data_IF_569250593656
#
_entry.id   IF_569250593656
#
_cell.length_a   1.000
_cell.length_b   1.000
_cell.length_c   1.000
_cell.angle_alpha   90.00
_cell.angle_beta   90.00
_cell.angle_gamma   90.00
#
_symmetry.space_group_name_H-M   'P 1'
#
loop_
_entity.id
_entity.type
_entity.pdbx_description
1 polymer ?
#
# COMPACT_ATOMS: atom_id res chain seq x y z
N UNK A 1 5.61 24.58 -12.21
CA UNK A 1 5.31 23.84 -10.85
C UNK A 1 6.05 22.78 -10.71
N UNK A 2 5.97 22.34 -9.28
CA UNK A 2 7.27 21.11 -9.21
C UNK A 2 6.08 20.06 -9.55
N UNK A 3 6.92 18.66 -9.57
CA UNK A 3 6.47 17.41 -9.81
C UNK A 3 6.29 16.56 -8.52
N UNK A 4 5.00 16.66 -7.85
CA UNK A 4 4.61 15.85 -6.95
C UNK A 4 4.81 14.40 -7.03
N UNK A 5 5.38 13.66 -6.05
CA UNK A 5 5.62 12.43 -6.12
C UNK A 5 4.99 11.83 -4.79
N UNK A 6 4.05 10.95 -4.71
CA UNK A 6 3.02 9.94 -3.84
C UNK A 6 4.40 8.84 -3.26
N UNK A 7 4.65 8.59 -2.47
CA UNK A 7 5.18 7.22 -1.69
C UNK A 7 3.80 6.68 -0.93
N UNK A 8 3.09 5.86 -1.08
CA UNK A 8 1.89 5.20 -0.58
C UNK A 8 2.18 3.97 -0.01
N UNK A 9 2.38 4.19 1.35
CA UNK A 9 2.81 3.02 2.27
C UNK A 9 1.78 1.44 2.57
N UNK A 10 2.56 0.45 2.91
CA UNK A 10 1.79 -0.78 3.39
C UNK A 10 1.21 -0.35 4.33
N UNK A 11 -0.25 -1.29 4.52
CA UNK A 11 -0.89 -0.87 5.97
C UNK A 11 -2.28 -2.12 5.72
N UNK A 12 -2.29 -2.88 4.70
CA UNK A 12 -3.62 -3.97 5.01
C UNK A 12 -4.91 -3.48 4.99
N UNK A 13 -5.72 -3.39 5.83
CA UNK A 13 -7.10 -2.55 6.38
C UNK A 13 -6.84 -1.42 6.13
N UNK A 14 -5.57 -0.75 6.72
CA UNK A 14 -5.49 0.97 7.63
C UNK A 14 -5.31 1.55 5.92
N UNK A 15 -5.07 0.94 4.95
CA UNK A 15 -4.61 1.55 3.48
C UNK A 15 -5.50 2.14 2.86
N UNK A 16 -6.94 1.60 3.45
CA UNK A 16 -7.95 2.49 2.64
C UNK A 16 -7.98 4.12 3.32
N UNK A 17 -7.13 4.59 4.40
CA UNK A 17 -6.60 5.82 4.38
C UNK A 17 -6.35 6.37 3.18
N UNK A 18 -5.15 5.64 2.05
CA UNK A 18 -4.59 5.95 1.44
C UNK A 18 -5.84 6.97 0.29
N UNK A 19 -7.00 6.11 0.38
CA UNK A 19 -8.12 6.55 -0.60
C UNK A 19 -8.45 8.17 0.13
N UNK A 20 -8.77 8.45 1.22
CA UNK A 20 -9.24 9.64 1.64
C UNK A 20 -7.90 10.56 1.61
N UNK A 21 -6.70 10.30 1.68
CA UNK A 21 -5.29 10.88 1.40
C UNK A 21 -5.59 11.60 0.00
N UNK A 22 -5.98 10.74 -1.11
CA UNK A 22 -5.88 11.53 -2.60
C UNK A 22 -7.31 11.94 -2.74
N UNK A 23 -8.26 11.68 -2.19
CA UNK A 23 -9.68 12.93 -2.30
C UNK A 23 -9.25 14.22 -1.67
N UNK A 24 -8.53 14.31 -0.30
CA UNK A 24 -8.42 15.56 0.16
C UNK A 24 -7.41 16.16 -0.83
N UNK A 25 -6.36 15.62 -1.85
CA UNK A 25 -5.61 16.26 -2.90
C UNK A 25 -6.07 17.12 -3.78
N UNK A 26 -7.24 15.95 -4.40
CA UNK A 26 -8.43 16.49 -5.33
C UNK A 26 -9.12 17.41 -5.13
N UNK A 27 -9.88 17.53 -4.27
CA UNK A 27 -10.80 17.87 -3.83
C UNK A 27 -10.14 19.75 -3.60
N UNK A 28 -8.53 19.68 -3.24
CA UNK A 28 -7.78 21.31 -3.42
C UNK A 28 -7.15 21.51 -4.04
N UNK A 29 -7.28 20.57 -5.58
CA UNK A 29 -6.64 20.40 -6.82
C UNK A 29 -5.75 20.20 -7.22
N UNK A 30 -4.92 19.51 -6.16
CA UNK A 30 -3.16 18.75 -6.76
C UNK A 30 -3.56 17.45 -6.97
N UNK A 31 -2.89 17.87 -8.14
CA UNK A 31 -2.21 16.31 -9.12
C UNK A 31 -1.38 15.38 -8.42
N UNK A 32 -0.95 14.66 -8.24
CA UNK A 32 0.59 13.55 -8.08
C UNK A 32 0.78 13.67 -9.70
N UNK A 33 2.32 13.88 -9.86
CA UNK A 33 2.91 13.46 -11.02
C UNK A 33 3.26 12.32 -10.93
N UNK A 34 3.97 11.57 -10.00
CA UNK A 34 4.48 10.41 -9.58
C UNK A 34 3.58 9.63 -8.76
N UNK A 35 3.43 8.35 -8.68
CA UNK A 35 3.61 7.55 -8.00
C UNK A 35 3.94 6.17 -7.62
N UNK A 36 4.50 5.78 -5.84
CA UNK A 36 5.19 4.43 -5.78
C UNK A 36 4.35 4.10 -4.58
N UNK A 37 4.24 2.63 -4.66
CA UNK A 37 3.31 1.89 -3.81
C UNK A 37 3.95 0.82 -3.05
N UNK A 38 3.20 0.75 -2.34
CA UNK A 38 3.78 -0.79 -1.28
C UNK A 38 2.56 -1.53 -0.97
N UNK A 39 2.30 -2.93 -1.09
CA UNK A 39 1.29 -3.74 -0.28
C UNK A 39 0.27 -3.22 -0.68
N UNK A 40 -0.77 -2.64 0.26
CA UNK A 40 -2.42 -1.74 0.08
C UNK A 40 -2.07 -0.36 -0.27
N UNK A 41 -1.14 0.63 -0.23
CA UNK A 41 -0.41 1.53 -1.50
C UNK A 41 -0.32 1.24 -2.67
N UNK A 42 0.29 0.31 -2.90
CA UNK A 42 0.23 -0.33 -4.26
C UNK A 42 -1.08 -0.51 -5.01
N UNK A 43 -2.16 -1.51 -4.24
CA UNK A 43 -3.18 -1.75 -4.96
C UNK A 43 -4.27 0.00 -5.37
N UNK A 44 -4.35 0.42 -4.05
CA UNK A 44 -4.95 2.46 -4.50
C UNK A 44 -3.96 3.29 -4.86
N UNK A 45 -2.73 2.82 -5.35
CA UNK A 45 -1.84 3.80 -6.40
C UNK A 45 -1.80 3.45 -7.14
N UNK A 46 -2.21 2.04 -8.08
CA UNK A 46 -2.45 1.30 -9.37
C UNK A 46 -4.06 2.43 -9.55
N UNK A 47 -4.89 1.92 -8.86
CA UNK A 47 -6.33 1.93 -9.09
C UNK A 47 -6.67 3.45 -9.47
N UNK A 48 -5.92 4.67 -8.74
CA UNK A 48 -5.77 5.92 -8.86
C UNK A 48 -5.24 6.14 -9.91
N UNK A 49 -3.74 5.70 -9.87
CA UNK A 49 -3.05 5.93 -11.53
C UNK A 49 -3.51 5.44 -12.84
N UNK A 50 -4.95 4.51 -12.65
CA UNK A 50 -5.40 4.24 -14.15
C UNK A 50 -6.46 4.92 -13.95
N UNK A 51 -6.73 6.03 -12.76
CA UNK A 51 -8.06 7.03 -13.61
C UNK A 51 -9.18 6.60 -12.80
N UNK A 52 -9.41 5.50 -11.49
CA UNK A 52 -10.25 5.45 -10.44
C UNK A 52 -10.35 6.56 -9.38
N UNK A 53 -11.64 6.87 -8.95
CA UNK A 53 -11.83 8.23 -8.46
C UNK A 53 -12.15 7.66 -7.24
N UNK A 54 -11.21 8.59 -6.20
CA UNK A 54 -11.31 7.63 -4.71
C UNK A 54 -13.01 7.81 -4.39
N UNK A 55 -13.97 8.07 -4.69
CA UNK A 55 -15.42 8.44 -4.48
C UNK A 55 -15.66 6.65 -4.59
N UNK A 56 -15.35 6.17 -5.97
CA UNK A 56 -15.59 5.07 -6.46
C UNK A 56 -15.03 3.78 -5.85
N UNK A 57 -13.88 4.60 -5.24
CA UNK A 57 -12.48 2.85 -4.45
C UNK A 57 -13.62 2.97 -3.11
N UNK A 58 -13.53 4.35 -2.53
CA UNK A 58 -14.38 3.90 -1.31
C UNK A 58 -15.57 2.79 -1.34
N UNK A 59 -16.26 3.13 -2.09
CA UNK A 59 -17.71 2.50 -2.72
C UNK A 59 -17.65 0.57 -2.89
N UNK A 60 -16.27 0.58 -3.28
CA UNK A 60 -15.90 -0.94 -3.48
C UNK A 60 -15.19 -0.93 -2.63
N UNK A 61 -14.76 -0.48 -1.93
CA UNK A 61 -13.86 -1.16 -0.53
C UNK A 61 -14.88 -1.52 0.74
N UNK A 62 -16.05 -0.68 0.85
CA UNK A 62 -16.84 -0.70 2.13
C UNK A 62 -17.79 -1.59 1.75
N UNK A 63 -18.35 -2.20 0.07
CA UNK A 63 -18.67 -3.43 -0.20
C UNK A 63 -18.05 -4.93 0.51
N UNK A 64 -16.86 -5.03 0.26
CA UNK A 64 -16.32 -5.64 0.65
C UNK A 64 -16.27 -6.75 1.74
N UNK A 65 -15.77 -7.91 1.75
CA UNK A 65 -16.08 -8.87 2.87
C UNK A 65 -14.75 -9.63 3.09
N UNK A 66 -14.36 -9.93 4.24
CA UNK A 66 -13.02 -10.60 4.33
C UNK A 66 -12.81 -11.98 3.58
N UNK A 67 -14.25 -12.66 3.43
CA UNK A 67 -14.86 -13.57 2.36
C UNK A 67 -14.53 -13.75 1.14
N UNK A 68 -14.36 -12.43 0.46
CA UNK A 68 -14.42 -11.56 -1.30
C UNK A 68 -12.50 -11.56 -1.10
N UNK A 69 -12.14 -12.04 -0.53
CA UNK A 69 -10.43 -11.68 -0.72
C UNK A 69 -9.84 -12.60 -0.28
N UNK A 70 -10.01 -13.20 1.05
CA UNK A 70 -9.33 -14.63 1.69
C UNK A 70 -10.65 -15.77 0.96
N UNK A 71 -9.13 -16.93 0.88
CA UNK A 71 -9.58 -18.11 0.77
C UNK A 71 -9.86 -18.87 2.29
N UNK A 72 -11.48 -18.49 2.63
CA UNK A 72 -11.78 -19.26 4.50
C UNK A 72 -11.69 -21.08 4.16
N UNK A 73 -11.84 -21.88 3.06
CA UNK A 73 -11.76 -22.45 2.62
C UNK A 73 -11.26 -23.97 3.67
N UNK A 74 -11.96 -25.15 4.27
CA UNK A 74 -11.38 -25.73 5.28
C UNK A 74 -10.09 -26.69 4.71
N UNK A 75 -10.19 -26.70 3.46
CA UNK A 75 -9.17 -27.42 2.31
C UNK A 75 -7.48 -26.44 2.31
N UNK A 76 -7.91 -24.98 2.35
CA UNK A 76 -7.24 -24.09 2.40
C UNK A 76 -5.59 -24.53 3.86
N UNK A 77 -6.81 -24.67 4.71
CA UNK A 77 -6.06 -24.33 6.03
C UNK A 77 -5.48 -26.02 6.56
N UNK A 78 -6.16 -26.86 5.44
CA UNK A 78 -5.25 -28.37 6.06
C UNK A 78 -3.62 -28.85 5.76
N UNK A 79 -3.71 -28.20 4.49
CA UNK A 79 -2.46 -28.56 3.67
C UNK A 79 -1.35 -28.09 4.17
N UNK A 80 -1.41 -27.03 4.79
CA UNK A 80 0.34 -26.38 5.78
C UNK A 80 0.38 -25.27 4.35
N UNK A 81 0.11 -25.29 3.50
CA UNK A 81 -0.30 -23.90 2.38
C UNK A 81 -0.73 -22.58 2.17
N UNK A 82 0.01 -21.68 2.16
CA UNK A 82 -0.24 -20.43 2.01
C UNK A 82 -1.60 -20.49 1.13
N UNK A 83 -2.67 -19.53 1.69
CA UNK A 83 -3.68 -19.15 0.85
C UNK A 83 -3.26 -18.59 -0.58
N UNK A 84 -3.81 -19.41 -1.48
CA UNK A 84 -3.76 -18.98 -2.73
C UNK A 84 -4.84 -17.69 -2.70
N UNK A 85 -3.61 -16.84 -3.37
CA UNK A 85 -4.17 -15.30 -3.75
C UNK A 85 -5.16 -15.30 -4.52
N UNK A 86 -6.26 -16.36 -4.93
CA UNK A 86 -7.35 -16.43 -6.06
C UNK A 86 -8.33 -15.21 -6.10
N UNK A 87 -8.70 -15.47 -5.07
CA UNK A 87 -9.44 -14.26 -4.84
C UNK A 87 -9.34 -12.59 -4.65
N UNK A 88 -8.27 -12.08 -4.29
CA UNK A 88 -7.21 -11.43 -4.61
C UNK A 88 -7.51 -11.37 -5.52
N UNK A 89 -6.48 -11.44 -6.84
CA UNK A 89 -6.22 -11.68 -7.97
C UNK A 89 -6.78 -11.58 -8.52
N UNK A 90 -8.42 -12.36 -8.85
CA UNK A 90 -9.84 -12.37 -9.07
C UNK A 90 -10.36 -10.79 -8.98
N UNK A 91 -10.07 -10.36 -7.78
CA UNK A 91 -10.74 -8.91 -7.67
C UNK A 91 -9.82 -8.27 -8.10
N UNK A 92 -8.11 -8.27 -8.34
CA UNK A 92 -7.57 -7.14 -9.08
C UNK A 92 -7.81 -7.31 -10.88
N UNK A 93 -8.16 -8.34 -11.12
CA UNK A 93 -8.13 -8.49 -12.71
C UNK A 93 -9.87 -7.66 -12.81
N UNK A 94 -10.66 -8.21 -11.93
CA UNK A 94 -11.87 -7.67 -12.28
C UNK A 94 -11.65 -5.70 -12.94
N UNK A 95 -11.26 -5.17 -11.82
CA UNK A 95 -10.77 -3.78 -11.98
C UNK A 95 -9.71 -3.53 -12.52
N UNK A 96 -8.81 -4.18 -13.00
CA UNK A 96 -7.58 -3.65 -13.74
C UNK A 96 -7.37 -4.08 -15.12
N UNK A 97 -8.58 -5.56 -15.30
CA UNK A 97 -7.98 -5.93 -16.26
C UNK A 97 -6.54 -6.45 -16.95
N UNK A 98 -6.43 -6.13 -18.19
CA UNK A 98 -4.88 -6.01 -18.48
C UNK A 98 -4.91 -5.12 -18.81
N UNK A 99 -4.50 -4.21 -17.70
CA UNK A 99 -3.80 -3.13 -18.14
C UNK A 99 -2.20 -2.92 -17.23
N UNK A 100 -1.17 -2.84 -18.69
CA UNK A 100 0.10 -2.44 -18.23
C UNK A 100 0.06 -1.23 -17.74
N UNK A 101 2.27 -1.03 -16.89
CA UNK A 101 2.01 0.25 -16.59
C UNK A 101 2.05 1.95 -17.26
N UNK A 102 2.18 1.13 -18.16
CA UNK A 102 2.70 1.97 -19.77
C UNK A 102 0.94 2.84 -19.70
N UNK A 103 0.28 1.89 -20.18
CA UNK A 103 -1.52 2.76 -20.39
C UNK A 103 -2.10 3.43 -18.81
N UNK A 104 -1.26 3.33 -18.08
CA UNK A 104 -1.83 4.09 -16.53
C UNK A 104 -1.42 5.55 -17.13
N UNK A 105 -2.44 6.64 -16.58
CA UNK A 105 -2.81 7.79 -16.50
C UNK A 105 -1.44 8.61 -15.97
N UNK A 106 -1.13 8.05 -15.03
CA UNK A 106 0.12 8.47 -13.87
C UNK A 106 1.17 7.59 -14.06
N UNK A 107 2.53 7.84 -14.07
CA UNK A 107 3.55 6.95 -13.71
C UNK A 107 3.57 6.31 -12.77
N UNK A 108 3.42 4.88 -12.73
CA UNK A 108 3.33 4.27 -11.31
C UNK A 108 4.69 3.86 -11.31
N UNK A 109 5.00 3.12 -9.85
CA UNK A 109 5.79 1.85 -9.45
C UNK A 109 5.31 1.22 -8.32
N UNK A 110 5.10 -0.17 -8.19
CA UNK A 110 5.43 -0.40 -6.87
C UNK A 110 6.54 -1.37 -6.45
N UNK A 111 6.52 -1.95 -5.02
CA UNK A 111 7.76 -2.69 -4.45
C UNK A 111 7.38 -4.18 -4.26
N UNK A 112 8.51 -4.66 -4.28
CA UNK A 112 8.13 -6.50 -3.81
C UNK A 112 9.41 -7.26 -3.19
N UNK A 113 9.43 -8.05 -2.35
CA UNK A 113 10.65 -8.60 -1.72
C UNK A 113 10.42 -9.92 -2.52
N UNK A 114 11.48 -9.80 -3.22
CA UNK A 114 12.01 -11.06 -4.08
C UNK A 114 12.82 -11.98 -2.62
N UNK A 115 12.03 -13.09 -1.88
CA UNK A 115 12.31 -14.05 -1.40
C UNK A 115 13.99 -15.28 -1.04
N UNK A 116 14.02 -15.14 -2.72
CA UNK A 116 14.65 -16.20 -2.82
C UNK A 116 16.56 -15.78 -2.84
N UNK A 117 16.45 -14.18 -3.22
CA UNK A 117 17.54 -13.40 -3.00
C UNK A 117 17.87 -12.41 -2.07
N UNK A 118 16.45 -12.11 -1.51
CA UNK A 118 16.53 -11.10 -0.49
C UNK A 118 16.80 -9.84 -0.71
N UNK A 119 16.06 -9.66 -2.32
CA UNK A 119 16.38 -8.31 -2.61
C UNK A 119 15.23 -7.65 -2.93
N UNK A 120 15.02 -6.18 -2.84
CA UNK A 120 14.20 -5.07 -3.31
C UNK A 120 13.84 -5.60 -4.80
N UNK A 121 12.85 -5.46 -5.31
CA UNK A 121 12.09 -5.74 -6.44
C UNK A 121 11.42 -4.50 -6.50
N UNK A 122 11.25 -3.92 -7.89
CA UNK A 122 10.22 -2.14 -8.76
C UNK A 122 10.01 -2.81 -9.83
N UNK A 123 8.95 -2.96 -10.17
CA UNK A 123 8.13 -2.89 -10.82
C UNK A 123 7.42 -1.54 -11.20
N UNK A 124 7.97 -1.64 -12.62
CA UNK A 124 7.33 -0.21 -13.14
C UNK A 124 7.20 -0.81 -14.70
N UNK A 125 6.74 -2.03 -15.18
CA UNK A 125 6.55 -2.91 -16.36
C UNK A 125 5.64 -3.78 -16.69
N UNK A 126 4.92 -4.23 -17.80
CA UNK A 126 4.30 -5.07 -17.51
C UNK A 126 2.81 -5.13 -17.11
N UNK A 127 1.84 -6.10 -16.82
CA UNK A 127 0.62 -5.93 -15.81
C UNK A 127 0.71 -6.02 -14.57
N UNK A 128 0.17 -4.58 -14.73
CA UNK A 128 -0.08 -4.03 -13.17
C UNK A 128 -0.71 -4.92 -11.91
N UNK A 129 -1.92 -5.43 -12.65
CA UNK A 129 -2.58 -6.67 -11.42
C UNK A 129 -1.89 -7.82 -10.97
N UNK A 130 -0.39 -8.17 -11.73
CA UNK A 130 0.36 -9.01 -11.48
C UNK A 130 1.37 -8.39 -10.68
N UNK A 131 1.95 -7.41 -10.91
CA UNK A 131 2.58 -6.50 -9.73
C UNK A 131 2.71 -6.23 -8.65
N UNK A 132 0.62 -5.55 -8.15
CA UNK A 132 0.41 -5.37 -6.94
C UNK A 132 -0.36 -6.49 -7.04
N UNK A 133 -0.41 -7.70 -7.16
CA UNK A 133 -0.38 -8.98 -6.37
C UNK A 133 0.58 -9.44 -5.55
N UNK A 134 1.68 -9.35 -6.29
CA UNK A 134 3.19 -9.64 -5.63
C UNK A 134 3.35 -8.84 -4.87
N UNK A 135 3.44 -7.26 -4.77
CA UNK A 135 3.47 -6.78 -3.53
C UNK A 135 2.52 -6.65 -2.69
N UNK A 136 1.62 -7.33 -2.64
CA UNK A 136 0.55 -7.12 -1.29
C UNK A 136 0.31 -9.29 -0.95
N UNK A 137 1.10 -9.36 -1.43
CA UNK A 137 1.61 -11.08 -0.79
C UNK A 137 2.27 -11.05 0.71
N UNK A 138 1.59 -11.04 1.92
CA UNK A 138 1.55 -11.03 3.01
C UNK A 138 2.02 -12.41 3.41
N UNK A 139 3.10 -12.28 4.26
CA UNK A 139 3.88 -13.60 4.46
C UNK A 139 2.40 -14.38 5.47
N UNK A 140 2.43 -15.56 5.74
CA UNK A 140 1.09 -16.46 6.17
C UNK A 140 -0.05 -15.78 5.73
N UNK A 141 -0.55 -15.10 5.07
CA UNK A 141 -1.94 -14.83 4.65
C UNK A 141 -1.59 -15.15 3.20
N UNK A 142 -0.62 -14.39 2.28
CA UNK A 142 -0.57 -15.47 0.90
C UNK A 142 0.58 -16.06 0.30
N UNK A 143 0.34 -16.48 -0.49
CA UNK A 143 1.31 -17.75 -1.21
C UNK A 143 2.12 -15.98 -1.80
N UNK A 144 3.46 -16.55 -2.33
CA UNK A 144 4.13 -15.15 -2.54
C UNK A 144 3.85 -15.92 -4.09
N UNK A 145 4.48 -15.11 -5.11
CA UNK A 145 4.05 -15.16 -6.26
C UNK A 145 5.04 -15.21 -7.33
N UNK A 146 5.18 -16.28 -8.14
CA UNK A 146 6.30 -16.10 -8.96
C UNK A 146 6.18 -15.75 -10.52
N UNK A 147 7.64 -14.88 -10.01
CA UNK A 147 7.80 -13.86 -11.45
C UNK A 147 9.21 -13.35 -11.96
N UNK A 148 9.04 -14.37 -13.39
CA UNK A 148 10.77 -14.75 -13.81
C UNK A 148 10.87 -15.95 -13.18
N UNK A 149 12.32 -15.56 -12.94
CA UNK A 149 12.79 -16.60 -12.18
C UNK A 149 12.61 -15.91 -10.15
N UNK A 150 12.24 -15.00 -10.02
CA UNK A 150 12.00 -14.78 -8.50
C UNK A 150 10.39 -15.12 -7.95
N UNK A 151 10.68 -15.26 -6.52
CA UNK A 151 9.68 -15.30 -5.70
C UNK A 151 8.84 -14.19 -4.69
N UNK A 152 7.85 -13.79 -5.03
CA UNK A 152 7.94 -12.50 -4.48
C UNK A 152 7.07 -12.06 -3.52
N UNK A 153 7.27 -11.53 -2.38
CA UNK A 153 6.33 -11.59 -1.38
C UNK A 153 6.22 -9.79 -1.18
N UNK A 154 5.47 -9.69 -0.18
CA UNK A 154 4.93 -8.24 0.21
C UNK A 154 6.17 -7.27 0.03
N UNK A 155 5.91 -6.09 -0.36
CA UNK A 155 6.93 -5.02 -0.65
C UNK A 155 7.29 -4.32 0.59
N UNK A 156 6.37 -4.22 1.93
CA UNK A 156 6.75 -3.69 2.97
C UNK A 156 8.14 -4.68 3.76
N UNK A 157 8.41 -5.64 3.43
CA UNK A 157 9.49 -6.36 3.89
C UNK A 157 10.55 -5.72 3.71
N UNK A 158 10.66 -4.67 2.70
CA UNK A 158 12.41 -4.01 1.61
C UNK A 158 11.70 -2.83 1.83
N UNK A 159 10.58 -2.33 2.00
CA UNK A 159 10.43 -0.97 1.49
C UNK A 159 8.52 -0.52 1.65
N UNK A 160 8.67 -0.03 3.56
CA UNK A 160 7.46 0.27 3.72
C UNK A 160 6.58 1.06 3.08
N UNK A 161 7.21 2.42 2.75
CA UNK A 161 6.92 3.58 2.13
C UNK A 161 7.90 3.82 1.11
N UNK A 162 7.53 3.49 0.32
CA UNK A 162 8.99 3.58 -1.25
C UNK A 162 9.09 5.28 -1.49
N UNK A 163 9.68 6.21 -0.69
CA UNK A 163 9.89 7.43 -0.95
C UNK A 163 11.52 7.24 -1.98
N UNK A 164 12.17 6.10 -2.14
CA UNK A 164 13.17 6.24 -2.79
C UNK A 164 12.66 6.16 -4.31
N UNK A 165 11.85 4.88 -4.26
CA UNK A 165 11.25 4.67 -5.78
C UNK A 165 10.93 5.88 -6.43
N UNK A 166 10.07 6.84 -5.50
CA UNK A 166 9.61 7.95 -6.69
C UNK A 166 10.05 9.31 -6.91
N UNK A 167 11.23 9.09 -5.96
CA UNK A 167 12.09 10.04 -6.62
C UNK A 167 12.75 10.05 -7.36
N UNK A 168 13.06 8.54 -7.67
CA UNK A 168 14.18 7.62 -8.87
C UNK A 168 12.86 8.19 -10.28
N UNK A 169 11.68 8.25 -9.93
CA UNK A 169 10.61 8.32 -11.32
C UNK A 169 11.07 10.20 -11.82
N UNK A 170 11.40 11.14 -10.60
CA UNK A 170 11.99 12.47 -10.96
C UNK A 170 11.03 13.22 -10.17
N UNK A 171 10.49 12.68 -9.17
CA UNK A 171 9.70 13.76 -8.17
C UNK A 171 10.16 14.89 -7.57
N UNK A 172 10.22 16.09 -7.54
CA UNK A 172 10.33 17.50 -6.71
C UNK A 172 10.12 17.81 -5.30
N UNK A 173 9.15 17.34 -5.36
CA UNK A 173 8.39 17.16 -3.73
C UNK A 173 7.78 15.66 -3.68
N UNK A 174 8.34 14.90 -2.82
CA UNK A 174 7.54 13.92 -2.27
C UNK A 174 6.48 14.39 -0.62
N UNK A 175 5.77 13.41 -0.84
CA UNK A 175 4.75 13.13 0.36
C UNK A 175 4.89 11.37 0.24
N UNK A 176 5.27 11.40 1.16
CA UNK A 176 5.17 9.79 2.19
C UNK A 176 4.02 9.63 3.36
N UNK A 177 2.93 8.68 2.58
CA UNK A 177 1.82 8.72 3.40
C UNK A 177 1.97 7.00 4.13
N UNK A 178 2.19 7.13 5.08
CA UNK A 178 2.60 6.29 6.34
C UNK A 178 1.65 5.34 6.85
N UNK A 179 0.52 4.75 6.83
CA UNK A 179 -0.94 4.43 7.25
C UNK A 179 -0.51 3.33 8.78
N UNK A 180 0.23 2.71 8.40
CA UNK A 180 1.11 1.86 10.20
C UNK A 180 1.39 3.03 10.74
N UNK A 181 2.50 4.03 10.65
CA UNK A 181 3.14 4.89 11.52
C UNK A 181 3.89 3.99 12.39
N UNK A 182 4.49 4.87 13.23
CA UNK A 182 5.64 4.11 14.38
C UNK A 182 4.53 2.96 15.40
N UNK A 183 5.39 2.15 15.62
CA UNK A 183 4.97 0.39 16.13
C UNK A 183 4.21 1.06 17.35
N UNK A 184 2.93 0.36 18.10
CA UNK A 184 2.72 0.63 19.13
C UNK A 184 3.19 -0.55 20.08
N UNK A 185 3.67 -0.14 21.39
CA UNK A 185 3.21 -1.57 22.73
C UNK A 185 2.02 -2.60 22.18
N UNK A 186 2.49 -3.64 22.29
CA UNK A 186 1.37 -4.60 22.46
C UNK A 186 1.51 -5.27 24.05
N UNK A 187 0.55 -5.73 24.74
CA UNK A 187 0.31 -5.84 26.38
C UNK A 187 0.77 -7.21 26.32
N UNK A 188 0.04 -8.04 25.31
CA UNK A 188 0.25 -9.12 25.51
C UNK A 188 0.64 -10.25 23.91
N UNK A 189 1.10 -10.57 24.04
CA UNK A 189 1.44 -12.05 22.52
C UNK A 189 0.50 -13.31 22.64
N UNK A 190 -0.87 -13.76 22.17
CA UNK A 190 -1.80 -14.58 22.48
C UNK A 190 -1.16 -15.97 21.78
N UNK A 191 -0.66 -15.80 20.65
CA UNK A 191 -0.74 -17.17 19.78
C UNK A 191 0.63 -16.76 19.04
N UNK A 192 1.10 -18.08 18.48
CA UNK A 192 2.16 -18.14 17.49
C UNK A 192 2.41 -17.46 16.38
N UNK A 193 0.86 -16.92 15.72
CA UNK A 193 0.50 -16.21 14.54
C UNK A 193 0.84 -14.73 15.37
N UNK A 194 0.37 -14.09 16.17
CA UNK A 194 0.49 -12.75 16.68
C UNK A 194 1.97 -12.63 17.63
N UNK A 195 2.65 -13.48 17.66
CA UNK A 195 4.12 -13.79 17.38
C UNK A 195 4.73 -13.36 16.09
N UNK A 196 4.56 -13.89 15.35
CA UNK A 196 5.19 -13.73 13.93
C UNK A 196 4.73 -12.32 13.24
N UNK A 197 3.48 -12.30 13.21
CA UNK A 197 2.89 -10.91 12.89
C UNK A 197 3.41 -9.37 13.75
N UNK A 198 3.80 -9.80 14.84
CA UNK A 198 4.55 -9.27 15.81
C UNK A 198 5.75 -8.75 15.34
N UNK A 199 6.96 -10.04 14.78
CA UNK A 199 8.54 -9.38 14.46
C UNK A 199 8.10 -9.00 13.67
N UNK A 200 7.17 -9.71 11.73
CA UNK A 200 7.18 -8.39 10.87
C UNK A 200 6.90 -7.19 11.24
N UNK A 201 6.03 -6.75 11.95
CA UNK A 201 5.75 -5.18 12.28
C UNK A 201 7.03 -4.39 12.75
N UNK A 202 8.10 -5.78 13.74
CA UNK A 202 8.80 -4.81 14.46
C UNK A 202 10.16 -4.88 13.19
N UNK A 203 10.56 -5.87 12.83
CA UNK A 203 11.13 -5.52 11.41
C UNK A 203 10.42 -4.18 10.88
N UNK A 204 9.88 -4.44 9.95
CA UNK A 204 9.02 -3.44 8.82
C UNK A 204 9.41 -2.30 9.64
N UNK A 205 8.95 -2.05 10.32
CA UNK A 205 9.23 -0.36 11.58
C UNK A 205 10.82 -0.26 11.30
N UNK A 206 11.82 -1.12 11.50
CA UNK A 206 13.38 -0.60 11.48
C UNK A 206 13.39 -0.44 10.54
N UNK A 207 12.83 -1.34 9.43
CA UNK A 207 13.28 -1.14 7.63
C UNK A 207 12.82 0.28 7.40
N UNK A 208 11.89 0.49 8.07
CA UNK A 208 10.93 2.05 7.32
C UNK A 208 11.92 3.04 7.60
N UNK A 209 12.43 2.67 9.33
CA UNK A 209 13.16 4.15 9.86
C UNK A 209 14.14 4.28 9.06
N UNK A 210 15.15 3.10 8.88
CA UNK A 210 15.98 3.45 7.96
C UNK A 210 16.23 3.90 6.88
N UNK A 211 14.99 3.33 6.26
CA UNK A 211 15.12 3.82 4.19
C UNK A 211 14.61 5.57 4.62
N UNK A 212 13.59 6.02 5.90
CA UNK A 212 13.03 7.22 5.79
C UNK A 212 14.06 8.37 5.95
N UNK A 213 15.18 7.63 6.82
CA UNK A 213 16.47 8.23 7.19
C UNK A 213 17.42 8.58 6.08
N UNK A 214 17.44 7.49 5.26
CA UNK A 214 18.33 7.89 4.20
C UNK A 214 17.83 8.68 2.69
N UNK A 215 16.40 8.34 2.89
CA UNK A 215 15.88 8.70 1.39
C UNK A 215 14.41 9.94 2.03
N UNK A 216 14.84 11.10 3.06
CA UNK A 216 13.76 11.91 3.21
C UNK A 216 12.64 12.14 2.31
N UNK A 217 11.15 12.24 2.73
CA UNK A 217 9.76 13.16 2.01
C UNK A 217 10.38 14.48 2.47
N UNK A 218 9.86 15.19 1.94
CA UNK A 218 9.06 16.62 2.00
C UNK A 218 8.23 16.61 3.22
N UNK A 219 7.24 15.60 3.02
CA UNK A 219 6.11 15.61 3.81
C UNK A 219 6.15 14.46 4.50
N UNK A 220 6.07 13.86 5.65
CA UNK A 220 5.55 12.75 5.76
C UNK A 220 4.11 13.04 6.63
N UNK A 221 3.61 11.69 6.70
CA UNK A 221 1.79 11.68 7.27
C UNK A 221 1.71 10.32 7.05
N UNK A 222 1.42 10.70 8.93
CA UNK A 222 0.90 9.36 9.18
C UNK A 222 -0.73 9.28 9.56
N UNK A 223 -1.77 8.84 9.26
CA UNK A 223 -3.07 8.90 9.56
C UNK A 223 -3.65 8.33 10.90
N UNK A 224 -3.77 9.33 12.26
CA UNK A 224 -4.17 8.61 13.25
C UNK A 224 -5.20 6.97 13.20
N UNK A 225 -4.80 6.23 13.33
CA UNK A 225 -5.38 4.89 12.94
C UNK A 225 -6.13 4.18 14.27
N UNK A 226 -5.88 4.97 15.22
CA UNK A 226 -6.71 4.54 16.51
C UNK A 226 -5.58 3.03 16.95
N UNK A 227 -6.81 2.05 17.40
CA UNK A 227 -7.19 0.62 17.61
C UNK A 227 -7.27 -0.38 16.09
N UNK A 228 -7.32 0.23 15.30
CA UNK A 228 -7.77 -0.65 13.72
C UNK A 228 -6.91 -1.27 13.43
N UNK A 229 -7.24 -2.74 13.36
CA UNK A 229 -5.88 -3.58 13.05
C UNK A 229 -5.60 -3.41 11.20
N UNK A 230 -4.50 -3.50 11.07
CA UNK A 230 -3.93 -3.74 9.66
C UNK A 230 -4.37 -5.53 8.85
N UNK A 231 -4.61 -6.23 10.18
CA UNK A 231 -5.09 -7.26 9.21
C UNK A 231 -6.47 -8.27 9.62
N UNK A 232 -7.63 -6.92 10.02
CA UNK A 232 -8.42 -7.25 10.35
C UNK A 232 -9.78 -6.78 9.24
N UNK A 233 -10.19 -6.87 8.27
CA UNK A 233 -11.49 -6.08 7.45
C UNK A 233 -12.46 -6.12 7.97
N UNK A 234 -12.54 -4.83 8.36
CA UNK A 234 -14.08 -4.51 8.90
C UNK A 234 -14.73 -3.29 8.76
N UNK A 235 -15.66 -3.80 7.37
CA UNK A 235 -16.47 -2.66 6.93
C UNK A 235 -16.48 -1.03 8.07
N UNK A 236 -17.33 -1.71 9.08
CA UNK A 236 -17.17 -0.19 9.86
C UNK A 236 -15.99 0.72 10.05
N UNK A 237 -14.63 -0.33 9.79
CA UNK A 237 -13.79 0.77 10.04
C UNK A 237 -13.24 1.22 8.57
N UNK A 238 -13.64 1.08 7.83
CA UNK A 238 -13.13 1.68 6.61
C UNK A 238 -13.36 3.49 6.51
N UNK A 239 -14.67 3.98 6.59
CA UNK A 239 -14.91 4.70 6.49
C UNK A 239 -14.25 5.99 7.76
N UNK A 240 -14.21 5.27 8.71
CA UNK A 240 -12.88 5.84 9.89
C UNK A 240 -11.73 5.91 8.98
N UNK A 241 -10.92 4.93 8.84
CA UNK A 241 -9.73 4.87 8.01
C UNK A 241 -9.74 5.92 6.84
N UNK A 242 -10.62 5.79 6.37
CA UNK A 242 -10.77 7.04 5.02
C UNK A 242 -10.86 8.59 5.51
N UNK A 243 -11.44 8.52 6.56
CA UNK A 243 -11.81 10.27 7.64
C UNK A 243 -10.33 10.71 7.54
N UNK A 244 -9.71 9.75 8.41
CA UNK A 244 -8.31 10.31 8.76
C UNK A 244 -7.40 9.81 7.79
N UNK A 245 -7.77 9.74 6.69
CA UNK A 245 -6.66 9.74 5.55
C UNK A 245 -6.85 11.25 5.13
N UNK A 246 -8.06 11.63 5.01
CA UNK A 246 -8.76 12.67 4.48
C UNK A 246 -8.31 13.94 5.25
N UNK A 247 -8.45 13.86 6.69
CA UNK A 247 -7.84 14.36 7.88
C UNK A 247 -5.83 14.76 7.69
N UNK A 248 -5.46 13.86 7.52
CA UNK A 248 -4.13 13.75 7.27
C UNK A 248 -3.38 14.87 6.45
N UNK A 249 -4.28 14.55 5.17
CA UNK A 249 -3.85 15.15 3.77
C UNK A 249 -4.00 17.13 4.04
N UNK A 250 -5.00 17.02 4.88
CA UNK A 250 -5.83 18.55 5.08
C UNK A 250 -4.58 19.21 5.93
N UNK A 251 -3.90 18.80 6.81
CA UNK A 251 -2.68 19.07 7.69
C UNK A 251 -1.63 19.55 7.10
N UNK A 252 -1.46 19.33 5.56
CA UNK A 252 -0.28 19.81 4.60
C UNK A 252 -0.74 20.53 3.59
N UNK A 253 -1.76 20.59 3.20
CA UNK A 253 -2.93 21.04 1.89
C UNK A 253 -2.06 22.23 1.58
N UNK A 254 -2.20 23.42 2.49
CA UNK A 254 -1.18 24.94 2.35
C UNK A 254 -0.18 24.83 2.13
N UNK A 255 0.97 24.00 3.11
CA UNK A 255 2.41 23.95 2.89
C UNK A 255 2.67 22.99 1.55
N UNK A 256 1.68 22.15 1.19
CA UNK A 256 1.91 21.39 -0.16
C UNK A 256 1.98 22.33 -0.91
N UNK A 257 0.87 23.44 -1.54
CA UNK A 257 0.90 24.05 -2.36
C UNK A 257 1.71 25.13 -2.34
N UNK A 258 2.42 26.01 -1.53
CA UNK A 258 3.19 26.66 -1.38
C UNK A 258 4.58 26.32 -1.90
N UNK A 259 4.96 24.98 -1.47
CA UNK A 259 6.45 24.04 -1.45
C UNK A 259 6.20 23.86 -3.14
N UNK A 260 5.25 23.35 -3.95
CA UNK A 260 5.02 22.78 -5.53
C UNK A 260 5.14 24.22 -6.18
N UNK A 261 4.34 25.27 -5.74
CA UNK A 261 4.98 26.82 -6.44
C UNK A 261 6.04 27.53 -6.60
N UNK A 262 6.90 27.34 -5.06
CA UNK A 262 8.48 28.19 -4.97
C UNK A 262 9.38 27.44 -6.16
#
# INVERSE_FOLDING_TARGET
MKKLGLALGAGGARGVAHIGFLKALEDNGIKPSYISGSSMGSVIGACYAMGITPDYMIKIVTSLRSRDILDLSPNALKGGTLLKSKKMAGLLTRYLGDTEFDDLHIPFSCVGADIISGNKVVFSQGRVATAIQASSSIPLVFAPVAYDNMLIADGSLVSRVPVEEVKKMGADVVVAVDVLGPIREMDEIKSIFSYFFRLIDVYDNQVNKMNLEKHPADFYCAPAMGDMSQYKIDSSKMQFAYEKGYESALKIINRLKQKLNS
#
